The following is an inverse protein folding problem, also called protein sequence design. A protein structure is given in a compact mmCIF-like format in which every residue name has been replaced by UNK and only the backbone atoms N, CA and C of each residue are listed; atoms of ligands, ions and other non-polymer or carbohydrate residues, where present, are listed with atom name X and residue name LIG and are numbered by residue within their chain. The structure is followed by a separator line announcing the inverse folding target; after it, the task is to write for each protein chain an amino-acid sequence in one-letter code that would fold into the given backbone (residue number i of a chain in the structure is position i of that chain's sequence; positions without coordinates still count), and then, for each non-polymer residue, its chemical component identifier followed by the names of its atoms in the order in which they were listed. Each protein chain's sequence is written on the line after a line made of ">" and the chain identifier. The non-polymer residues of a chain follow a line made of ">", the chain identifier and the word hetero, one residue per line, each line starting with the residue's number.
data_IF_128565362666
#
_entry.id   IF_128565362666
#
_cell.length_a   1.000
_cell.length_b   1.000
_cell.length_c   1.000
_cell.angle_alpha   90.00
_cell.angle_beta   90.00
_cell.angle_gamma   90.00
#
_symmetry.space_group_name_H-M   'P 1'
#
loop_
_entity.id
_entity.type
_entity.pdbx_description
1 polymer ?
#
# COMPACT_ATOMS: atom_id res chain seq x y z
N UNK A 1 20.01 -21.00 11.81
CA UNK A 1 19.30 -20.69 12.89
C UNK A 1 18.48 -19.37 12.89
N UNK A 2 17.62 -19.31 13.52
CA UNK A 2 16.78 -17.79 13.86
C UNK A 2 16.72 -17.46 15.13
N UNK A 3 17.81 -16.61 16.31
CA UNK A 3 17.82 -16.63 17.04
C UNK A 3 17.19 -15.20 17.50
N UNK A 4 15.77 -15.33 18.01
CA UNK A 4 15.11 -14.66 18.08
C UNK A 4 13.48 -14.83 18.16
N UNK A 5 12.59 -14.04 18.09
CA UNK A 5 10.84 -13.81 18.08
C UNK A 5 10.55 -12.01 18.35
N UNK A 6 9.38 -12.68 18.35
CA UNK A 6 8.50 -11.21 18.32
C UNK A 6 9.16 -10.33 19.39
N UNK A 7 9.54 -9.06 18.94
CA UNK A 7 9.99 -7.77 20.00
C UNK A 7 11.05 -8.66 21.17
N UNK A 8 11.71 -9.57 20.60
CA UNK A 8 12.67 -10.16 21.73
C UNK A 8 14.09 -9.34 22.07
N UNK A 9 14.23 -8.35 21.23
CA UNK A 9 15.85 -7.46 21.67
C UNK A 9 16.26 -6.89 22.12
N UNK A 10 14.42 -6.30 23.15
CA UNK A 10 14.32 -5.20 23.91
C UNK A 10 15.78 -5.00 24.91
N UNK A 11 16.39 -6.49 25.70
CA UNK A 11 17.49 -6.11 25.97
C UNK A 11 18.95 -6.98 25.31
N UNK A 12 19.01 -6.67 24.54
CA UNK A 12 19.84 -6.93 23.93
C UNK A 12 21.38 -7.95 24.06
N UNK A 13 21.56 -6.41 25.33
CA UNK A 13 23.10 -7.40 26.04
C UNK A 13 22.36 -8.91 26.78
N UNK A 14 21.67 -8.93 27.22
CA UNK A 14 21.04 -10.60 27.78
C UNK A 14 21.51 -11.50 26.81
N UNK A 15 20.69 -11.57 25.58
CA UNK A 15 20.28 -12.24 24.42
C UNK A 15 21.67 -12.49 23.92
N UNK A 16 22.47 -11.32 23.77
CA UNK A 16 23.92 -11.67 23.61
C UNK A 16 25.11 -13.09 24.53
N UNK A 17 24.91 -11.92 25.76
CA UNK A 17 25.98 -13.04 26.35
C UNK A 17 25.59 -14.28 26.54
N UNK A 18 24.09 -14.81 26.33
CA UNK A 18 23.84 -16.37 26.23
C UNK A 18 24.16 -17.06 24.99
N UNK A 19 24.28 -16.45 23.87
CA UNK A 19 24.31 -16.83 22.64
C UNK A 19 26.09 -16.84 22.72
N UNK A 20 26.65 -16.14 23.07
CA UNK A 20 28.08 -15.97 23.32
C UNK A 20 28.68 -17.19 24.42
N UNK A 21 28.08 -17.71 25.71
CA UNK A 21 28.10 -18.84 25.75
C UNK A 21 27.75 -19.82 25.21
N UNK A 22 26.73 -20.09 24.43
CA UNK A 22 26.65 -21.22 23.75
C UNK A 22 27.63 -21.64 22.89
N UNK A 23 27.97 -20.11 21.99
CA UNK A 23 28.88 -19.91 21.08
C UNK A 23 30.05 -21.11 21.68
N UNK A 24 30.62 -20.32 22.47
CA UNK A 24 32.22 -21.19 23.28
C UNK A 24 32.20 -22.54 23.95
N UNK A 25 30.86 -22.61 24.46
CA UNK A 25 30.82 -24.27 25.11
C UNK A 25 30.41 -25.26 23.76
N UNK A 26 29.70 -24.76 22.78
CA UNK A 26 29.05 -25.92 21.72
C UNK A 26 30.59 -25.96 20.69
N UNK A 27 31.66 -25.07 20.63
CA UNK A 27 32.76 -24.60 19.34
C UNK A 27 33.79 -25.40 20.93
N UNK A 28 33.76 -25.34 21.84
CA UNK A 28 34.63 -26.13 22.60
C UNK A 28 34.59 -27.28 22.48
N UNK A 29 33.40 -28.14 22.38
CA UNK A 29 32.77 -29.87 22.02
C UNK A 29 33.59 -29.90 20.90
N UNK A 30 33.32 -28.86 20.11
CA UNK A 30 33.97 -29.51 18.47
C UNK A 30 35.33 -29.99 18.89
N UNK A 31 36.33 -28.87 19.45
CA UNK A 31 37.73 -28.87 19.76
C UNK A 31 38.34 -29.68 19.88
N UNK A 32 37.22 -29.97 21.66
CA UNK A 32 38.07 -31.26 22.54
C UNK A 32 37.29 -32.71 22.19
N UNK A 33 36.30 -32.52 22.15
CA UNK A 33 35.78 -34.03 21.97
C UNK A 33 35.27 -34.76 20.30
N UNK A 34 35.58 -33.61 18.97
CA UNK A 34 35.16 -33.77 17.79
C UNK A 34 33.93 -33.87 17.25
N UNK A 35 33.03 -32.47 18.40
CA UNK A 35 31.84 -32.65 17.62
C UNK A 35 31.88 -32.11 16.32
N UNK A 36 30.70 -32.57 14.89
CA UNK A 36 30.65 -32.00 14.08
C UNK A 36 29.64 -30.74 14.13
N UNK A 37 29.50 -30.02 14.92
CA UNK A 37 28.92 -28.65 15.16
C UNK A 37 29.21 -27.85 15.54
N UNK A 38 29.76 -26.56 14.28
CA UNK A 38 30.51 -25.25 14.63
C UNK A 38 29.18 -24.16 14.77
N UNK A 39 29.17 -23.58 15.63
CA UNK A 39 28.52 -22.40 15.46
C UNK A 39 29.08 -20.82 15.11
N UNK A 40 28.12 -19.46 15.16
CA UNK A 40 28.83 -18.65 14.86
C UNK A 40 27.81 -17.43 14.79
N UNK A 41 27.91 -16.45 14.40
CA UNK A 41 27.16 -15.31 14.20
C UNK A 41 27.10 -15.19 12.97
N UNK A 42 26.01 -14.88 12.37
CA UNK A 42 25.48 -14.68 10.63
C UNK A 42 24.76 -13.73 10.60
N UNK A 43 24.36 -13.53 9.17
CA UNK A 43 23.10 -13.24 8.61
C UNK A 43 22.58 -13.83 7.82
N UNK A 44 21.00 -13.51 7.53
CA UNK A 44 20.44 -14.17 6.27
C UNK A 44 21.07 -14.20 4.63
N UNK A 45 22.19 -13.20 4.42
CA UNK A 45 22.77 -13.52 3.61
C UNK A 45 24.41 -14.26 3.52
N UNK A 46 25.05 -14.23 4.88
CA UNK A 46 26.28 -15.20 5.18
C UNK A 46 25.46 -16.74 4.72
N UNK A 47 24.35 -16.97 4.92
CA UNK A 47 23.95 -18.06 5.37
C UNK A 47 23.31 -18.72 4.04
N UNK A 48 22.31 -18.13 2.77
CA UNK A 48 22.43 -17.75 1.59
C UNK A 48 23.64 -18.21 1.03
N UNK A 49 24.34 -17.21 0.82
CA UNK A 49 25.74 -17.57 0.23
C UNK A 49 26.55 -19.13 0.44
N UNK A 50 26.68 -19.87 1.52
CA UNK A 50 27.37 -20.52 1.59
C UNK A 50 26.50 -21.85 1.48
N UNK A 51 24.88 -21.71 1.59
CA UNK A 51 24.15 -22.74 0.79
C UNK A 51 24.18 -23.10 -0.60
N UNK A 52 24.57 -21.41 -1.65
CA UNK A 52 24.77 -21.16 -2.84
C UNK A 52 25.97 -22.10 -3.57
N UNK A 53 27.02 -22.20 -2.19
CA UNK A 53 28.09 -23.19 -2.64
C UNK A 53 28.03 -24.78 -2.36
N UNK A 54 26.89 -24.93 -1.79
CA UNK A 54 26.78 -26.51 -1.77
C UNK A 54 25.84 -26.41 -2.90
N UNK A 55 26.45 -27.96 -3.62
CA UNK A 55 26.23 -28.72 -5.17
C UNK A 55 25.04 -29.84 -4.68
N UNK A 56 23.59 -28.60 -4.79
CA UNK A 56 22.42 -28.70 -4.69
C UNK A 56 21.61 -28.75 -5.73
N UNK A 57 20.17 -29.63 -5.43
CA UNK A 57 19.34 -28.76 -6.44
C UNK A 57 18.26 -28.92 -6.16
N UNK A 58 17.29 -27.65 -6.12
CA UNK A 58 16.45 -26.75 -5.24
C UNK A 58 14.96 -27.19 -6.03
N UNK A 59 13.87 -27.59 -5.29
CA UNK A 59 12.48 -27.64 -5.74
C UNK A 59 12.11 -26.19 -6.42
N UNK A 60 11.43 -26.32 -7.31
CA UNK A 60 10.24 -25.18 -7.72
C UNK A 60 8.74 -25.00 -6.95
N UNK A 61 8.59 -23.48 -6.93
CA UNK A 61 7.60 -23.35 -6.36
C UNK A 61 6.80 -22.26 -6.81
N UNK A 62 5.45 -22.80 -7.17
CA UNK A 62 4.79 -21.74 -8.31
C UNK A 62 3.58 -20.79 -7.81
N UNK A 63 2.67 -21.73 -6.40
CA UNK A 63 1.53 -21.17 -6.19
C UNK A 63 1.65 -19.81 -5.34
N UNK A 64 0.32 -19.59 -4.71
CA UNK A 64 0.29 -18.10 -3.86
C UNK A 64 -0.30 -18.47 -2.35
N UNK A 65 -0.98 -17.39 -1.43
CA UNK A 65 -0.98 -17.38 -0.43
C UNK A 65 -2.04 -16.28 0.48
N UNK A 66 -3.24 -15.64 0.03
CA UNK A 66 -4.38 -14.49 0.35
C UNK A 66 -5.55 -14.36 0.99
N UNK A 67 -5.63 -13.12 1.89
CA UNK A 67 -6.84 -12.78 2.33
C UNK A 67 -6.66 -10.99 2.84
N UNK A 68 -7.88 -10.65 3.43
CA UNK A 68 -8.30 -9.42 3.04
C UNK A 68 -8.44 -8.04 3.97
N UNK A 69 -7.77 -6.82 3.19
CA UNK A 69 -7.81 -5.39 3.70
C UNK A 69 -7.68 -4.48 2.28
N UNK A 70 -7.38 -5.03 1.12
CA UNK A 70 -7.21 -5.12 0.12
C UNK A 70 -8.18 -4.17 -0.69
N UNK A 71 -9.40 -3.37 -0.59
CA UNK A 71 -10.02 -2.73 -1.69
C UNK A 71 -9.48 -1.11 -1.34
N UNK A 72 -9.41 -0.85 -0.19
CA UNK A 72 -9.47 0.01 0.45
C UNK A 72 -7.87 0.66 -0.02
N UNK A 73 -6.60 -0.02 -0.22
CA UNK A 73 -5.57 0.02 -0.36
C UNK A 73 -5.30 0.21 -1.76
N UNK A 74 -5.79 -0.76 -2.36
CA UNK A 74 -5.89 -0.57 -4.31
C UNK A 74 -6.66 0.55 -4.80
N UNK A 75 -7.43 1.79 -3.67
CA UNK A 75 -7.99 2.65 -4.19
C UNK A 75 -7.00 3.63 -3.75
N UNK A 76 -6.43 3.67 -2.91
CA UNK A 76 -5.09 4.33 -2.40
C UNK A 76 -4.38 4.34 -3.22
N UNK A 77 -3.80 3.25 -3.86
CA UNK A 77 -2.71 3.35 -4.38
C UNK A 77 -2.71 4.04 -6.03
N UNK A 78 -4.22 3.71 -6.62
CA UNK A 78 -4.36 4.05 -7.90
C UNK A 78 -4.37 5.91 -7.11
N UNK A 79 -5.14 6.09 -6.82
CA UNK A 79 -4.96 8.00 -6.24
C UNK A 79 -3.30 8.26 -5.65
N UNK A 80 -2.35 7.06 -5.19
CA UNK A 80 -0.92 7.82 -5.38
C UNK A 80 -0.25 7.57 -6.38
N UNK A 81 -0.92 6.84 -7.30
CA UNK A 81 -0.16 6.77 -8.88
C UNK A 81 -0.50 7.92 -9.71
N UNK A 82 -1.93 8.26 -9.77
CA UNK A 82 -2.49 9.89 -10.24
C UNK A 82 -1.82 10.79 -9.65
N UNK A 83 -1.84 10.98 -8.40
CA UNK A 83 -0.99 12.18 -7.60
C UNK A 83 0.18 12.64 -8.00
N UNK A 84 1.22 11.41 -7.98
CA UNK A 84 2.50 11.16 -8.78
C UNK A 84 2.94 11.78 -10.11
N UNK A 85 2.23 11.14 -10.85
CA UNK A 85 1.58 11.49 -12.47
C UNK A 85 1.79 12.82 -12.58
N UNK A 86 0.66 13.60 -11.74
CA UNK A 86 -0.02 14.69 -12.20
C UNK A 86 1.34 15.66 -11.31
N UNK A 87 2.09 15.13 -10.87
CA UNK A 87 2.92 16.03 -9.97
C UNK A 87 4.44 15.82 -10.63
N UNK A 88 4.51 15.28 -11.35
CA UNK A 88 5.41 15.00 -12.45
C UNK A 88 5.25 15.52 -13.56
N UNK A 89 3.97 15.83 -14.59
CA UNK A 89 3.61 16.57 -15.51
C UNK A 89 3.22 17.79 -15.45
N UNK A 90 3.01 18.16 -14.16
CA UNK A 90 2.50 19.94 -13.50
C UNK A 90 4.24 20.05 -12.80
N UNK A 91 4.91 19.73 -12.98
CA UNK A 91 6.59 20.04 -12.17
C UNK A 91 5.88 20.52 -10.96
N UNK A 92 5.02 20.15 -10.18
CA UNK A 92 5.01 20.20 -8.69
C UNK A 92 6.02 19.87 -8.07
N UNK A 93 6.13 20.67 -7.00
CA UNK A 93 7.11 20.52 -5.72
C UNK A 93 6.20 19.78 -4.49
N UNK A 94 5.78 19.01 -4.93
CA UNK A 94 4.65 18.18 -3.79
C UNK A 94 4.95 17.04 -3.11
N UNK A 95 6.39 16.74 -3.64
CA UNK A 95 7.12 15.35 -2.86
C UNK A 95 6.77 15.09 -1.26
N UNK A 96 6.75 16.09 -0.21
CA UNK A 96 6.55 15.31 0.95
C UNK A 96 5.12 15.43 0.96
N UNK A 97 4.10 16.09 0.26
CA UNK A 97 3.05 15.42 0.27
C UNK A 97 2.25 14.31 -0.31
N UNK A 98 2.81 13.80 -1.42
CA UNK A 98 3.27 12.71 -1.91
C UNK A 98 3.75 11.55 -0.86
N UNK A 99 4.40 12.14 -0.12
CA UNK A 99 5.42 10.73 0.58
C UNK A 99 4.58 10.05 1.71
N UNK A 100 3.55 11.37 2.35
CA UNK A 100 2.41 11.09 3.45
C UNK A 100 1.68 9.51 3.09
N UNK A 101 0.98 9.80 1.80
CA UNK A 101 0.40 8.48 1.45
C UNK A 101 1.43 7.55 1.05
N UNK A 102 2.52 7.95 0.64
CA UNK A 102 3.43 6.25 0.40
C UNK A 102 3.85 6.03 1.36
N UNK A 103 4.00 6.43 2.35
CA UNK A 103 4.53 6.26 3.17
C UNK A 103 3.65 4.80 4.09
N UNK A 104 2.11 5.88 4.17
CA UNK A 104 1.01 4.60 5.27
C UNK A 104 0.68 4.03 3.72
N UNK A 105 0.79 3.81 2.58
CA UNK A 105 0.57 2.72 1.56
C UNK A 105 1.88 1.55 1.52
N UNK A 106 3.12 2.07 2.12
CA UNK A 106 3.95 1.49 3.16
C UNK A 106 3.81 0.07 3.87
N UNK A 107 3.18 1.39 5.09
CA UNK A 107 2.78 0.55 6.50
C UNK A 107 1.81 -0.28 6.00
N UNK A 108 0.74 0.10 5.49
CA UNK A 108 -0.66 -0.94 4.98
C UNK A 108 -0.14 -2.06 5.06
N UNK A 109 1.37 -2.08 3.93
CA UNK A 109 1.31 -3.85 3.28
C UNK A 109 2.09 -4.49 4.03
N UNK A 110 2.43 -3.96 5.92
CA UNK A 110 2.46 -5.41 6.84
C UNK A 110 1.83 -6.49 6.65
N UNK A 111 2.36 -7.35 6.68
CA UNK A 111 1.71 -8.49 6.62
C UNK A 111 0.55 -8.96 8.48
N UNK A 112 0.23 -7.66 9.34
CA UNK A 112 -0.71 -7.87 9.77
C UNK A 112 -1.72 -6.66 9.42
N UNK A 113 -1.79 -5.86 8.18
CA UNK A 113 -2.05 -4.86 7.51
C UNK A 113 -3.27 -5.11 6.40
N UNK A 114 -2.22 -5.71 5.44
CA UNK A 114 -3.03 -6.05 3.91
C UNK A 114 -4.00 -6.86 4.21
N UNK A 115 -3.35 -8.19 5.22
CA UNK A 115 -4.20 -9.66 5.58
C UNK A 115 -5.05 -9.20 6.59
N UNK A 116 -5.87 -8.63 7.42
CA UNK A 116 -6.24 -8.31 8.34
C UNK A 116 -6.23 -9.06 9.18
N UNK A 117 -5.48 -9.19 9.97
CA UNK A 117 -4.97 -9.90 10.87
C UNK A 117 -4.09 -9.45 12.53
N UNK A 118 -4.28 -8.21 12.15
CA UNK A 118 -4.32 -7.07 13.48
C UNK A 118 -5.77 -7.20 14.12
N UNK A 119 -5.80 -6.63 15.22
CA UNK A 119 -6.91 -5.94 16.08
C UNK A 119 -7.55 -5.16 15.60
N UNK A 120 -8.88 -5.56 15.71
CA UNK A 120 -9.78 -4.03 15.19
C UNK A 120 -9.57 -2.52 14.89
N UNK A 121 -9.08 -2.33 16.40
CA UNK A 121 -8.63 -0.87 16.58
C UNK A 121 -7.15 -0.23 15.47
N UNK A 122 -6.52 -1.56 15.57
CA UNK A 122 -5.20 -1.41 14.62
C UNK A 122 -5.67 -1.12 13.16
N UNK A 123 -6.73 -1.85 12.83
CA UNK A 123 -7.50 -1.77 11.49
C UNK A 123 -7.98 -0.77 11.30
N UNK A 124 -8.76 -0.14 12.16
CA UNK A 124 -9.07 1.26 12.29
C UNK A 124 -8.16 2.50 12.18
N UNK A 125 -7.38 2.36 12.77
CA UNK A 125 -5.80 3.14 12.87
C UNK A 125 -5.15 3.26 11.41
N UNK A 126 -5.22 1.89 10.69
CA UNK A 126 -4.67 1.64 9.51
C UNK A 126 -5.40 2.44 8.53
N UNK A 127 -6.78 2.25 8.51
CA UNK A 127 -7.82 3.44 7.40
C UNK A 127 -7.66 4.89 7.55
N UNK A 128 -7.28 4.96 8.94
CA UNK A 128 -7.94 6.51 9.47
C UNK A 128 -6.28 7.00 8.56
N UNK A 129 -5.28 6.33 8.84
CA UNK A 129 -3.67 6.84 8.14
C UNK A 129 -3.94 6.73 6.71
N UNK A 130 -5.07 5.93 5.94
CA UNK A 130 -4.56 5.85 4.95
C UNK A 130 -5.73 7.00 4.06
N UNK A 131 -6.93 7.40 5.23
CA UNK A 131 -7.61 8.42 4.94
C UNK A 131 -7.01 9.96 5.07
N UNK A 132 -6.47 10.18 6.07
CA UNK A 132 -5.38 11.54 5.86
C UNK A 132 -4.56 11.55 4.63
N UNK A 133 -3.75 10.26 4.28
CA UNK A 133 -2.83 10.71 2.89
C UNK A 133 -3.78 10.68 1.91
N UNK A 134 -4.79 10.19 2.09
CA UNK A 134 -5.99 10.27 0.79
C UNK A 134 -6.03 11.93 0.35
N UNK A 135 -6.14 12.85 1.77
CA UNK A 135 -6.78 13.78 2.00
C UNK A 135 -5.66 14.98 1.50
N UNK A 136 -4.63 14.36 2.14
CA UNK A 136 -3.13 15.23 1.49
C UNK A 136 -2.89 15.11 -0.08
N UNK A 137 -3.14 13.68 -0.75
CA UNK A 137 -3.00 13.67 -1.99
C UNK A 137 -3.89 13.82 -2.74
N UNK A 138 -4.87 14.61 -2.90
CA UNK A 138 -6.27 15.13 -3.35
C UNK A 138 -5.95 16.62 -3.39
N UNK A 139 -5.11 17.17 -2.98
CA UNK A 139 -4.94 18.44 -2.70
C UNK A 139 -3.75 18.82 -3.95
N UNK A 140 -3.55 17.64 -4.72
CA UNK A 140 -2.12 17.80 -5.44
C UNK A 140 -2.50 18.34 -6.86
N UNK A 141 -3.97 18.36 -7.37
CA UNK A 141 -4.03 18.42 -8.92
C UNK A 141 -3.65 20.04 -8.98
N UNK A 142 -3.68 20.64 -10.32
CA UNK A 142 -2.81 21.73 -10.49
C UNK A 142 -3.73 23.10 -10.39
N UNK A 143 -5.10 22.76 -9.82
CA UNK A 143 -5.91 23.75 -10.22
C UNK A 143 -7.02 24.16 -8.73
N UNK A 144 -7.08 25.20 -7.94
CA UNK A 144 -7.25 25.47 -6.98
C UNK A 144 -8.81 25.34 -7.08
N UNK A 145 -9.93 24.39 -5.98
CA UNK A 145 -11.09 24.17 -5.94
C UNK A 145 -11.48 22.76 -6.84
N UNK A 146 -10.97 21.57 -7.18
CA UNK A 146 -10.93 20.38 -7.62
C UNK A 146 -11.10 19.35 -6.34
N UNK A 147 -12.46 18.64 -6.72
CA UNK A 147 -12.48 17.85 -5.43
C UNK A 147 -12.38 16.44 -5.96
N UNK A 148 -12.35 15.29 -4.86
CA UNK A 148 -12.70 14.03 -5.57
C UNK A 148 -14.07 13.76 -4.87
N UNK A 149 -15.12 13.13 -5.72
CA UNK A 149 -16.12 12.44 -4.88
C UNK A 149 -16.17 10.69 -4.56
N UNK A 150 -15.03 10.90 -3.11
CA UNK A 150 -14.79 9.30 -2.65
C UNK A 150 -15.78 8.56 -2.10
N UNK A 151 -17.25 9.31 -1.96
CA UNK A 151 -18.42 8.21 -1.34
C UNK A 151 -19.29 7.96 -2.66
N UNK A 152 -18.69 7.70 -3.75
CA UNK A 152 -19.41 7.10 -5.07
C UNK A 152 -19.64 5.87 -5.53
N UNK A 153 -19.12 4.98 -4.33
CA UNK A 153 -19.22 3.87 -4.00
C UNK A 153 -20.92 3.41 -3.42
N UNK A 154 -21.06 4.38 -2.49
CA UNK A 154 -22.52 4.58 -1.69
C UNK A 154 -23.36 5.39 -2.61
N UNK A 155 -23.17 6.02 -3.93
CA UNK A 155 -23.96 6.50 -4.51
C UNK A 155 -23.59 8.12 -3.96
N UNK A 156 -22.90 8.72 -3.48
CA UNK A 156 -23.06 9.65 -2.77
C UNK A 156 -21.83 10.58 -3.60
N UNK A 157 -21.62 12.03 -3.33
CA UNK A 157 -21.16 12.90 -3.62
C UNK A 157 -21.47 14.29 -2.85
N UNK A 158 -20.85 14.66 -2.00
CA UNK A 158 -21.70 16.09 -1.57
C UNK A 158 -20.93 17.05 -2.01
N UNK A 159 -19.92 17.52 -2.80
CA UNK A 159 -19.10 18.71 -3.61
C UNK A 159 -20.05 18.95 -4.88
N UNK A 160 -20.81 18.30 -4.83
CA UNK A 160 -21.92 18.65 -6.35
C UNK A 160 -23.53 18.83 -6.23
N UNK A 161 -23.56 18.31 -4.09
CA UNK A 161 -24.99 18.41 -3.83
C UNK A 161 -25.52 19.95 -4.08
N UNK A 162 -26.80 19.70 -4.94
CA UNK A 162 -27.32 20.92 -4.68
C UNK A 162 -26.70 21.93 -5.85
N UNK A 163 -25.50 21.83 -6.29
CA UNK A 163 -24.86 22.49 -7.19
C UNK A 163 -25.68 22.68 -8.82
N UNK A 164 -26.11 23.69 -9.27
CA UNK A 164 -27.01 23.94 -10.58
C UNK A 164 -25.81 23.67 -11.81
N UNK A 165 -24.72 23.68 -11.72
CA UNK A 165 -23.59 23.73 -13.00
C UNK A 165 -22.05 23.10 -12.29
N UNK A 166 -21.26 22.24 -12.74
CA UNK A 166 -20.41 22.09 -12.24
C UNK A 166 -19.23 21.33 -13.63
N UNK A 167 -18.27 21.26 -12.91
CA UNK A 167 -16.90 20.88 -14.27
C UNK A 167 -16.61 19.52 -13.98
N UNK A 168 -16.83 18.36 -14.79
CA UNK A 168 -15.93 17.45 -14.40
C UNK A 168 -14.89 17.23 -15.59
N UNK A 169 -13.15 17.01 -14.46
CA UNK A 169 -12.54 16.21 -14.84
C UNK A 169 -11.94 15.05 -14.59
N UNK A 170 -11.49 14.38 -15.57
CA UNK A 170 -11.09 12.72 -15.94
C UNK A 170 -9.59 12.54 -16.14
N UNK A 171 -9.29 11.92 -15.40
CA UNK A 171 -7.67 11.36 -15.62
C UNK A 171 -7.41 10.60 -15.96
N UNK A 172 -7.12 10.03 -17.07
CA UNK A 172 -6.39 8.68 -17.39
C UNK A 172 -5.08 8.57 -17.29
N UNK A 173 -4.54 7.37 -15.92
CA UNK A 173 -2.97 7.59 -15.19
C UNK A 173 -2.93 6.22 -16.12
N UNK A 174 -3.08 5.40 -17.26
CA UNK A 174 -2.83 4.63 -18.61
C UNK A 174 -2.28 5.46 -19.73
N UNK A 175 -0.86 4.51 -20.31
CA UNK A 175 -0.41 4.80 -21.33
C UNK A 175 -1.15 5.07 -22.98
N UNK A 176 -2.84 4.23 -22.62
CA UNK A 176 -3.46 4.18 -23.78
C UNK A 176 -4.67 4.95 -23.59
N UNK A 177 -5.16 5.28 -25.16
CA UNK A 177 -7.01 6.19 -24.74
C UNK A 177 -7.36 4.56 -24.40
N UNK A 178 -8.51 5.41 -23.79
CA UNK A 178 -9.45 4.47 -22.48
C UNK A 178 -11.16 5.21 -22.87
N UNK A 179 -11.81 4.56 -23.19
CA UNK A 179 -13.08 4.77 -23.28
C UNK A 179 -13.99 4.00 -22.35
N UNK A 180 -14.53 4.27 -21.58
CA UNK A 180 -15.26 4.18 -20.05
C UNK A 180 -16.64 4.65 -19.83
N UNK A 181 -17.37 4.59 -19.42
CA UNK A 181 -18.81 5.13 -18.75
C UNK A 181 -18.18 5.74 -17.76
N UNK A 182 -18.79 7.09 -17.14
CA UNK A 182 -18.30 7.20 -16.09
C UNK A 182 -19.49 7.60 -15.03
N UNK A 183 -19.68 7.40 -13.83
CA UNK A 183 -20.94 7.30 -13.38
C UNK A 183 -20.53 8.20 -12.03
N UNK A 184 -21.81 9.27 -12.04
CA UNK A 184 -21.34 10.52 -10.98
C UNK A 184 -22.45 10.55 -10.35
N UNK A 185 -23.26 10.62 -8.73
CA UNK A 185 -24.22 10.41 -7.79
C UNK A 185 -24.81 11.86 -8.42
N UNK A 186 -26.11 12.21 -9.02
CA UNK A 186 -26.51 13.26 -8.85
C UNK A 186 -28.06 13.66 -8.31
N UNK A 187 -28.62 14.45 -7.65
CA UNK A 187 -30.26 14.56 -7.71
C UNK A 187 -31.11 14.87 -8.29
N UNK A 188 -30.44 15.68 -9.39
CA UNK A 188 -31.28 16.20 -10.62
C UNK A 188 -30.81 15.92 -11.69
N UNK A 189 -31.69 15.71 -12.70
CA UNK A 189 -31.29 15.81 -14.32
C UNK A 189 -30.02 17.01 -14.75
N UNK A 190 -29.50 16.16 -15.22
CA UNK A 190 -28.19 17.29 -16.31
C UNK A 190 -28.29 16.81 -17.29
N UNK A 191 -28.08 18.10 -17.89
CA UNK A 191 -27.02 18.00 -19.75
C UNK A 191 -25.60 17.90 -19.51
N UNK A 192 -25.33 16.97 -20.16
CA UNK A 192 -23.46 17.03 -20.20
C UNK A 192 -23.15 17.69 -21.49
N UNK A 193 -21.92 18.38 -21.50
CA UNK A 193 -21.29 18.83 -22.37
C UNK A 193 -20.18 18.32 -22.58
N UNK A 194 -19.28 18.74 -23.64
CA UNK A 194 -17.96 18.53 -24.18
C UNK A 194 -17.21 19.96 -23.59
N UNK A 195 -15.79 18.94 -24.06
CA UNK A 195 -15.26 20.66 -24.31
C UNK A 195 -15.30 21.80 -25.09
N UNK A 196 -15.91 21.04 -26.08
CA UNK A 196 -16.23 21.72 -27.08
C UNK A 196 -18.15 22.27 -27.31
N UNK A 197 -18.15 22.02 -25.81
CA UNK A 197 -19.63 22.50 -25.83
C UNK A 197 -20.96 21.58 -26.53
N UNK A 198 -19.96 20.66 -27.00
CA UNK A 198 -21.46 19.60 -27.39
C UNK A 198 -22.03 18.80 -26.58
N UNK A 199 -23.52 18.48 -27.02
CA UNK A 199 -23.71 17.70 -26.04
C UNK A 199 -23.51 16.05 -26.22
N UNK A 200 -23.15 15.61 -24.51
CA UNK A 200 -22.93 14.12 -24.64
C UNK A 200 -23.66 13.44 -24.07
N UNK A 201 -23.70 11.95 -25.10
CA UNK A 201 -25.13 10.98 -24.45
C UNK A 201 -24.71 10.80 -23.06
N UNK A 202 -25.86 10.90 -22.56
CA UNK A 202 -25.92 10.39 -21.25
C UNK A 202 -27.67 9.84 -20.46
N UNK A 203 -27.38 8.74 -19.42
CA UNK A 203 -28.00 8.12 -19.19
C UNK A 203 -28.43 8.59 -17.36
N UNK A 204 -29.69 8.81 -16.94
CA UNK A 204 -30.08 8.62 -15.12
C UNK A 204 -30.75 7.42 -14.91
N UNK A 205 -29.87 7.10 -14.03
CA UNK A 205 -30.11 5.45 -12.84
C UNK A 205 -30.74 5.63 -12.20
N UNK A 206 -31.87 5.56 -11.76
CA UNK A 206 -32.44 5.24 -10.50
C UNK A 206 -31.63 4.35 -9.73
N UNK A 207 -32.03 5.03 -7.94
CA UNK A 207 -31.15 4.12 -7.61
C UNK A 207 -32.53 3.20 -6.77
N UNK A 208 -31.75 1.89 -7.03
CA UNK A 208 -32.71 0.83 -6.40
C UNK A 208 -32.57 0.66 -4.97
N UNK A 209 -33.57 0.83 -4.50
CA UNK A 209 -33.62 0.46 -2.92
C UNK A 209 -33.85 -0.34 -2.68
#
# INVERSE_FOLDING_TARGET
>A
MTFGGDFHYEIAPEAFKNIDKFIKYVNAEQAMNGSNVNIFYSTPSCYLYALNKVDRVWTTKTDDFFPALKRYERHSNNILQAARQLNAFANLNQRNNIFILSETMGIVQHHDAITGTEREEVAFDYAQRLSDGIAVAECIPPASNQFLCQLSNISQCLEIDGQERFTLTLWNPTIHPVVQHVRVPVKTDYTIHDPTGQTVLSEVLEKKI
#
